data_IF_270256711253
#
_entry.id   IF_270256711253
#
_cell.length_a   1.000
_cell.length_b   1.000
_cell.length_c   1.000
_cell.angle_alpha   90.00
_cell.angle_beta   90.00
_cell.angle_gamma   90.00
#
_symmetry.space_group_name_H-M   'P 1'
#
loop_
_entity.id
_entity.type
_entity.pdbx_description
1 polymer ?
#
# COMPACT_ATOMS: atom_id res chain seq x y z
N UNK A 1 27.33 -15.15 56.06
CA UNK A 1 26.66 -15.89 55.22
C UNK A 1 26.42 -15.54 54.08
N UNK A 2 27.80 -16.32 52.98
CA UNK A 2 27.74 -15.40 51.92
C UNK A 2 27.13 -16.35 50.76
N UNK A 3 25.89 -15.46 50.33
CA UNK A 3 25.10 -15.94 49.22
C UNK A 3 26.18 -16.03 47.99
N UNK A 4 25.83 -17.51 47.58
CA UNK A 4 26.94 -18.42 46.52
C UNK A 4 26.26 -18.46 45.09
N UNK A 5 26.73 -17.21 44.10
CA UNK A 5 26.22 -17.00 42.57
C UNK A 5 26.63 -18.32 42.14
N UNK A 6 25.43 -19.05 41.49
CA UNK A 6 25.74 -20.36 40.73
C UNK A 6 26.35 -19.24 39.28
N UNK A 7 27.49 -19.93 38.20
CA UNK A 7 27.17 -19.83 37.10
C UNK A 7 25.89 -19.74 36.31
N UNK A 8 26.13 -18.87 35.43
CA UNK A 8 25.20 -18.90 34.27
C UNK A 8 25.71 -19.83 33.25
N UNK A 9 24.84 -20.64 32.70
CA UNK A 9 24.96 -21.87 31.62
C UNK A 9 25.60 -20.85 30.31
N UNK A 10 26.78 -21.71 30.01
CA UNK A 10 26.91 -21.39 28.59
C UNK A 10 26.23 -22.80 27.12
N UNK A 11 25.57 -21.92 26.90
CA UNK A 11 24.82 -22.70 25.35
C UNK A 11 26.08 -22.76 24.64
N UNK A 12 26.61 -23.78 24.17
CA UNK A 12 27.54 -24.11 23.11
C UNK A 12 26.61 -24.18 21.63
N UNK A 13 27.55 -23.92 20.47
CA UNK A 13 26.93 -23.63 19.07
C UNK A 13 27.20 -25.22 18.98
N UNK A 14 26.36 -26.21 18.37
CA UNK A 14 26.40 -26.81 17.03
C UNK A 14 25.39 -27.77 16.57
N UNK A 15 24.80 -27.52 15.26
CA UNK A 15 24.20 -28.29 14.42
C UNK A 15 22.75 -28.90 14.44
N UNK A 16 23.10 -28.31 13.02
CA UNK A 16 22.05 -28.66 12.00
C UNK A 16 20.42 -29.51 12.59
N UNK A 17 19.31 -28.88 12.25
CA UNK A 17 17.70 -29.43 11.77
C UNK A 17 16.96 -28.42 11.75
N UNK A 18 16.61 -27.84 10.26
CA UNK A 18 15.31 -26.72 10.45
C UNK A 18 14.52 -25.78 11.22
N UNK A 19 13.61 -25.30 11.17
CA UNK A 19 13.68 -23.90 12.00
C UNK A 19 12.68 -24.09 13.42
N UNK A 20 13.01 -24.81 14.21
CA UNK A 20 12.76 -24.76 15.61
C UNK A 20 12.80 -23.04 16.14
N UNK A 21 13.04 -21.94 15.57
CA UNK A 21 13.36 -20.43 15.75
C UNK A 21 11.34 -19.82 16.38
N UNK A 22 10.66 -20.31 16.22
CA UNK A 22 9.73 -20.11 16.38
C UNK A 22 9.06 -20.38 18.09
N UNK A 23 9.70 -21.36 18.70
CA UNK A 23 9.72 -21.56 20.22
C UNK A 23 10.31 -21.31 21.25
N UNK A 24 11.29 -20.41 20.66
CA UNK A 24 12.29 -19.20 21.81
C UNK A 24 11.87 -18.13 21.87
N UNK A 25 10.57 -17.60 21.10
CA UNK A 25 10.09 -16.38 21.18
C UNK A 25 9.01 -15.74 22.64
N UNK A 26 8.67 -16.65 22.82
CA UNK A 26 7.80 -16.64 23.88
C UNK A 26 7.95 -17.09 25.43
N UNK A 27 8.33 -16.07 26.64
CA UNK A 27 9.18 -16.89 27.48
C UNK A 27 7.68 -17.19 28.27
N UNK A 28 8.13 -18.84 28.77
CA UNK A 28 7.23 -19.60 29.87
C UNK A 28 6.35 -20.68 28.67
N UNK A 29 6.02 -21.78 29.58
CA UNK A 29 5.23 -22.89 28.89
C UNK A 29 4.07 -22.67 27.87
N UNK A 30 4.12 -22.54 26.58
CA UNK A 30 3.33 -22.22 25.60
C UNK A 30 1.95 -23.48 25.93
N UNK A 31 2.32 -24.22 26.52
CA UNK A 31 1.12 -24.90 26.98
C UNK A 31 -0.06 -24.72 27.47
N UNK A 32 -0.17 -23.91 28.39
CA UNK A 32 -1.09 -22.69 28.71
C UNK A 32 -1.53 -21.96 28.32
N UNK A 33 -1.09 -21.41 26.85
CA UNK A 33 -1.96 -20.73 25.44
C UNK A 33 -2.40 -21.53 24.41
N UNK A 34 -1.87 -22.94 24.38
CA UNK A 34 -2.28 -23.63 23.32
C UNK A 34 -3.74 -24.54 24.09
N UNK A 35 -4.13 -24.44 24.72
CA UNK A 35 -5.31 -24.80 25.12
C UNK A 35 -6.83 -24.65 24.06
N UNK A 36 -6.55 -24.16 23.31
CA UNK A 36 -7.94 -23.36 22.46
C UNK A 36 -8.25 -23.99 21.07
N UNK A 37 -7.50 -25.23 20.99
CA UNK A 37 -7.74 -26.31 19.94
C UNK A 37 -9.10 -26.47 19.29
N UNK A 38 -10.37 -25.79 19.13
CA UNK A 38 -11.33 -26.20 18.81
C UNK A 38 -12.63 -25.23 18.43
N UNK A 39 -12.13 -23.65 18.53
CA UNK A 39 -12.68 -22.81 18.02
C UNK A 39 -12.72 -22.33 16.23
N UNK A 40 -13.65 -21.77 15.59
CA UNK A 40 -13.34 -21.28 14.12
C UNK A 40 -12.37 -20.25 14.05
N UNK A 41 -11.50 -20.23 13.48
CA UNK A 41 -10.18 -19.19 13.75
C UNK A 41 -10.38 -17.36 13.35
N UNK A 42 -11.52 -17.77 12.97
CA UNK A 42 -12.38 -16.30 12.76
C UNK A 42 -13.11 -15.82 13.61
N UNK A 43 -13.19 -16.54 14.45
CA UNK A 43 -14.01 -16.20 15.88
C UNK A 43 -13.03 -15.81 16.81
N UNK A 44 -12.12 -16.46 17.23
CA UNK A 44 -11.03 -16.18 18.09
C UNK A 44 -10.50 -14.97 17.94
N UNK A 45 -9.97 -14.45 17.12
CA UNK A 45 -9.35 -13.06 16.65
C UNK A 45 -10.53 -11.97 17.04
N UNK A 46 -11.50 -12.24 16.54
CA UNK A 46 -12.47 -11.32 17.03
C UNK A 46 -13.26 -11.21 18.49
N UNK A 47 -12.87 -12.56 19.25
CA UNK A 47 -12.96 -12.74 20.61
C UNK A 47 -12.16 -12.33 21.87
N UNK A 48 -10.94 -12.46 20.89
CA UNK A 48 -9.39 -11.40 21.54
C UNK A 48 -9.68 -9.93 21.05
N UNK A 49 -9.83 -9.24 20.29
CA UNK A 49 -10.56 -7.93 19.69
C UNK A 49 -11.32 -7.24 20.63
N UNK A 50 -12.79 -8.05 21.33
CA UNK A 50 -13.92 -7.85 21.78
C UNK A 50 -13.31 -7.64 23.48
N UNK A 51 -12.21 -8.74 23.98
CA UNK A 51 -11.77 -8.92 25.42
C UNK A 51 -10.93 -7.59 25.16
N UNK A 52 -9.96 -7.12 24.13
CA UNK A 52 -9.24 -5.99 24.24
C UNK A 52 -10.18 -4.58 24.34
N UNK A 53 -10.93 -4.92 23.91
CA UNK A 53 -11.91 -3.48 23.77
C UNK A 53 -13.17 -3.06 25.10
N UNK A 54 -12.83 -4.72 25.94
CA UNK A 54 -13.65 -4.62 27.21
C UNK A 54 -12.56 -4.67 28.45
N UNK A 55 -11.36 -4.68 28.06
CA UNK A 55 -10.34 -4.42 29.41
C UNK A 55 -9.36 -4.20 28.30
N UNK A 56 -8.87 -3.16 27.75
CA UNK A 56 -7.75 -2.40 27.83
C UNK A 56 -6.12 -2.78 28.08
N UNK A 57 -6.48 -2.69 29.38
CA UNK A 57 -5.22 -2.92 30.44
C UNK A 57 -4.90 -4.47 30.17
N UNK A 58 -5.11 -5.41 29.95
CA UNK A 58 -5.41 -6.82 29.87
C UNK A 58 -3.69 -6.95 29.21
N UNK A 59 -2.86 -6.85 29.60
CA UNK A 59 -1.87 -7.19 28.66
C UNK A 59 -1.20 -8.52 28.16
N UNK A 60 -2.07 -9.60 29.06
CA UNK A 60 -1.98 -11.22 28.18
C UNK A 60 -2.89 -11.11 27.15
N UNK A 61 -4.17 -10.62 27.05
CA UNK A 61 -4.48 -10.65 25.92
C UNK A 61 -4.40 -10.16 24.78
N UNK A 62 -3.36 -8.77 24.60
CA UNK A 62 -2.49 -8.21 23.98
C UNK A 62 -1.36 -9.15 23.15
N UNK A 63 -0.97 -9.99 23.90
CA UNK A 63 0.59 -10.85 23.40
C UNK A 63 -0.14 -12.38 23.09
N UNK A 64 -1.44 -12.54 23.63
CA UNK A 64 -1.86 -13.68 22.70
C UNK A 64 -2.44 -13.45 21.50
N UNK A 65 -2.85 -11.38 21.18
CA UNK A 65 -3.55 -11.30 20.07
C UNK A 65 -2.15 -11.56 18.89
N UNK A 66 -1.03 -10.81 18.97
CA UNK A 66 -0.06 -10.60 18.47
C UNK A 66 0.65 -12.10 18.38
N UNK A 67 0.35 -12.91 19.52
CA UNK A 67 0.97 -14.25 18.79
C UNK A 67 0.07 -15.20 18.04
N UNK A 68 -1.20 -14.73 17.97
CA UNK A 68 -1.69 -15.07 17.01
C UNK A 68 -1.84 -14.72 15.77
N UNK A 69 -1.49 -13.86 15.64
CA UNK A 69 -1.14 -12.48 14.49
C UNK A 69 -0.24 -13.20 13.60
N UNK A 70 0.96 -13.42 14.46
CA UNK A 70 2.22 -14.10 13.97
C UNK A 70 2.20 -15.36 13.90
N UNK A 71 1.51 -15.98 14.23
CA UNK A 71 1.04 -17.77 14.23
C UNK A 71 0.69 -17.98 12.72
N UNK A 72 -0.77 -17.23 12.40
CA UNK A 72 -0.90 -17.19 11.03
C UNK A 72 -0.41 -16.09 9.86
N UNK A 73 0.77 -15.75 10.26
CA UNK A 73 1.16 -14.92 9.09
C UNK A 73 0.51 -14.04 8.63
N UNK A 74 -0.46 -12.90 9.49
CA UNK A 74 -1.28 -11.97 9.03
C UNK A 74 -0.45 -10.99 9.52
N UNK A 75 0.10 -10.28 8.26
CA UNK A 75 1.01 -9.02 8.46
C UNK A 75 0.35 -7.70 9.12
N UNK A 76 -0.92 -7.50 8.22
CA UNK A 76 -1.33 -6.08 8.61
C UNK A 76 -2.47 -6.06 10.20
N UNK A 77 -2.96 -7.02 10.30
CA UNK A 77 -3.36 -7.36 11.86
C UNK A 77 -2.43 -7.36 13.16
N UNK A 78 -0.96 -8.10 12.32
CA UNK A 78 0.06 -8.22 13.35
C UNK A 78 0.81 -7.02 13.64
N UNK A 79 0.92 -6.29 12.71
CA UNK A 79 1.44 -4.75 12.99
C UNK A 79 0.58 -3.87 13.69
N UNK A 80 -0.82 -3.67 13.61
CA UNK A 80 -2.20 -3.41 14.34
C UNK A 80 -2.07 -3.83 15.80
N UNK A 81 -2.09 -5.29 15.79
CA UNK A 81 -1.41 -5.45 17.58
C UNK A 81 -0.86 -4.97 17.99
N UNK A 82 0.52 -5.20 17.77
CA UNK A 82 1.83 -4.26 18.35
C UNK A 82 1.85 -2.80 18.18
N UNK A 83 0.95 -2.31 17.78
CA UNK A 83 0.70 -0.69 17.75
C UNK A 83 -0.14 -0.38 18.56
N UNK A 84 -1.48 -1.34 19.20
CA UNK A 84 -2.18 -1.27 19.99
C UNK A 84 -1.52 -1.72 20.97
N UNK A 85 -0.19 -2.63 21.57
CA UNK A 85 0.11 -3.02 22.23
C UNK A 85 1.05 -1.90 22.59
N UNK A 86 1.86 -1.26 21.89
CA UNK A 86 2.45 -0.21 22.57
C UNK A 86 1.61 1.11 22.50
N UNK A 87 0.55 1.32 22.21
CA UNK A 87 -0.37 2.37 23.01
C UNK A 87 -0.87 2.30 24.07
N UNK A 88 -1.05 0.88 24.60
CA UNK A 88 -1.72 0.54 25.95
C UNK A 88 -0.65 0.52 26.67
N UNK A 89 0.94 0.27 26.86
CA UNK A 89 2.09 0.39 27.74
C UNK A 89 2.04 1.64 27.92
N UNK A 90 1.78 2.81 26.27
CA UNK A 90 2.57 4.42 26.86
C UNK A 90 3.47 4.59 27.19
N UNK A 91 5.06 3.76 26.32
CA UNK A 91 6.05 3.89 27.37
C UNK A 91 6.46 3.30 28.66
N UNK A 92 5.58 2.09 29.29
CA UNK A 92 6.03 1.25 30.21
C UNK A 92 6.43 0.21 29.85
N UNK A 93 7.41 -0.61 30.06
CA UNK A 93 7.70 -1.60 29.95
C UNK A 93 7.95 -2.13 28.65
N UNK A 94 9.63 -1.13 28.58
CA UNK A 94 10.30 -0.96 27.40
C UNK A 94 11.26 -2.36 26.77
N UNK A 95 11.42 -3.12 27.62
CA UNK A 95 12.23 -4.62 27.34
C UNK A 95 10.89 -5.60 26.95
N UNK A 96 9.61 -5.64 27.13
CA UNK A 96 9.15 -6.48 26.87
C UNK A 96 8.40 -5.77 25.20
N UNK A 97 7.78 -4.49 25.28
CA UNK A 97 8.10 -3.91 23.40
C UNK A 97 9.01 -3.87 23.12
N UNK A 98 9.84 -3.97 22.82
CA UNK A 98 10.85 -4.19 22.21
C UNK A 98 11.38 -5.59 21.79
N UNK A 99 11.12 -6.76 22.45
CA UNK A 99 10.99 -8.05 22.66
C UNK A 99 9.61 -8.79 21.74
N UNK A 100 8.55 -7.90 21.74
CA UNK A 100 7.58 -8.14 20.93
C UNK A 100 7.81 -7.66 19.60
N UNK A 101 8.10 -6.04 19.05
CA UNK A 101 8.43 -6.07 18.01
C UNK A 101 10.14 -6.84 17.42
N UNK A 102 11.17 -6.84 18.18
CA UNK A 102 11.84 -7.55 17.12
C UNK A 102 11.88 -9.18 17.52
N UNK A 103 10.48 -9.74 17.72
CA UNK A 103 10.14 -11.42 17.85
C UNK A 103 9.54 -11.02 16.34
N UNK A 104 8.66 -10.21 16.49
CA UNK A 104 7.54 -9.94 14.99
C UNK A 104 8.56 -9.59 13.77
N UNK A 105 9.54 -9.30 13.74
CA UNK A 105 10.63 -8.67 12.81
C UNK A 105 10.14 -9.21 11.37
N UNK A 106 10.71 -10.69 11.44
CA UNK A 106 10.55 -11.43 9.91
C UNK A 106 9.28 -11.50 9.25
N UNK A 107 7.99 -11.03 9.76
CA UNK A 107 6.83 -11.03 9.07
C UNK A 107 6.52 -9.34 8.67
N UNK A 108 6.90 -8.53 9.52
CA UNK A 108 6.37 -6.99 9.05
C UNK A 108 7.55 -6.13 7.84
N UNK A 109 6.98 -5.32 7.23
CA UNK A 109 7.48 -4.63 6.00
C UNK A 109 8.47 -3.88 6.76
N UNK A 110 9.41 -3.19 5.71
CA UNK A 110 10.37 -2.14 5.85
C UNK A 110 9.81 -0.55 6.81
N UNK A 111 8.56 -0.53 5.84
CA UNK A 111 7.99 0.63 6.41
C UNK A 111 7.17 0.72 8.36
N UNK A 112 6.31 -0.52 8.02
CA UNK A 112 6.17 -1.03 9.67
C UNK A 112 7.44 -1.00 10.42
N UNK A 113 8.54 -2.04 10.54
CA UNK A 113 9.34 -2.00 11.17
C UNK A 113 9.97 -0.09 11.60
N UNK A 114 9.81 0.63 10.66
CA UNK A 114 10.53 2.18 11.06
C UNK A 114 9.73 2.39 11.81
N UNK A 115 8.50 2.85 11.12
CA UNK A 115 7.84 3.28 12.16
C UNK A 115 7.49 2.54 14.17
N UNK A 116 7.67 1.25 13.96
CA UNK A 116 7.82 0.77 15.62
C UNK A 116 9.11 1.03 16.22
N UNK A 117 10.01 1.27 15.37
CA UNK A 117 11.39 1.31 16.10
C UNK A 117 11.81 2.61 16.58
N UNK A 118 10.98 3.70 15.61
CA UNK A 118 10.96 5.31 15.97
C UNK A 118 10.34 5.32 17.23
N UNK A 119 9.17 4.59 17.04
CA UNK A 119 8.41 4.52 18.25
C UNK A 119 8.91 4.10 19.68
N UNK A 120 9.89 3.09 19.74
CA UNK A 120 10.63 2.28 21.00
C UNK A 120 11.48 3.20 20.70
N UNK A 121 12.33 4.51 20.31
CA UNK A 121 13.43 5.27 20.06
C UNK A 121 13.17 6.01 20.81
N UNK A 122 11.97 6.97 20.47
CA UNK A 122 11.65 8.43 20.96
C UNK A 122 10.65 8.05 22.10
N UNK A 123 10.97 8.57 23.41
CA UNK A 123 10.24 8.75 24.69
C UNK A 123 9.28 9.43 24.63
N UNK A 124 9.58 10.39 23.87
CA UNK A 124 8.80 12.18 23.54
C UNK A 124 7.95 11.73 22.90
N UNK A 125 8.24 11.05 21.68
CA UNK A 125 6.56 11.43 20.87
C UNK A 125 5.54 10.43 21.72
N UNK A 126 4.59 11.12 21.18
CA UNK A 126 2.93 10.77 21.61
C UNK A 126 2.74 9.50 20.76
N UNK A 127 2.90 8.35 21.73
CA UNK A 127 2.18 7.20 21.44
C UNK A 127 1.17 7.23 20.69
N UNK A 128 0.14 7.71 21.01
CA UNK A 128 -1.39 8.17 21.06
C UNK A 128 -1.33 8.51 19.30
N UNK A 129 -0.17 8.71 18.76
CA UNK A 129 -0.11 9.34 17.52
C UNK A 129 0.28 8.32 16.50
N UNK A 130 0.55 6.99 16.69
CA UNK A 130 1.12 6.05 16.10
C UNK A 130 0.03 5.80 15.16
N UNK A 131 0.86 5.59 13.67
CA UNK A 131 -0.69 4.99 12.26
C UNK A 131 -1.09 4.16 12.43
N UNK A 132 -2.43 3.40 12.89
CA UNK A 132 -3.14 2.53 12.82
C UNK A 132 -3.84 2.27 11.82
N UNK A 133 -3.76 0.76 11.50
CA UNK A 133 -4.66 0.46 10.16
C UNK A 133 -6.03 0.41 10.65
N UNK A 134 -6.80 -0.45 9.67
CA UNK A 134 -8.42 -1.09 10.50
C UNK A 134 -8.40 -2.09 11.40
N UNK A 135 -7.53 -2.76 11.48
CA UNK A 135 -7.19 -3.95 12.51
C UNK A 135 -6.98 -3.15 13.89
N UNK A 136 -6.59 -2.04 13.85
CA UNK A 136 -5.78 -1.13 15.28
C UNK A 136 -7.51 -1.22 16.11
N UNK A 137 -7.59 -1.32 17.45
CA UNK A 137 -8.54 -0.90 17.84
C UNK A 137 -8.47 0.29 18.94
N UNK A 138 -7.39 0.57 19.08
CA UNK A 138 -6.85 1.87 20.00
C UNK A 138 -6.37 3.01 19.07
N UNK A 139 -6.24 2.80 18.26
CA UNK A 139 -5.71 3.70 17.20
C UNK A 139 -6.88 4.94 17.16
N UNK A 140 -6.69 5.87 17.98
CA UNK A 140 -7.56 7.51 17.01
C UNK A 140 -8.04 7.76 15.93
N UNK A 141 -9.22 6.83 15.58
CA UNK A 141 -9.26 6.70 14.26
C UNK A 141 -9.28 8.09 13.27
N UNK A 142 -8.78 7.66 12.10
CA UNK A 142 -8.58 8.31 10.85
C UNK A 142 -7.73 9.84 10.94
N UNK A 143 -6.50 9.78 11.19
CA UNK A 143 -5.82 10.77 10.88
C UNK A 143 -5.43 10.81 9.18
N UNK A 144 -6.92 11.66 8.63
CA UNK A 144 -6.83 11.89 6.94
C UNK A 144 -5.89 12.48 6.21
N UNK A 145 -5.26 11.57 5.91
CA UNK A 145 -3.86 11.76 4.91
C UNK A 145 -4.81 12.96 4.19
N UNK A 146 -4.08 14.11 3.80
CA UNK A 146 -4.79 14.86 3.17
C UNK A 146 -4.14 15.19 1.34
N UNK A 147 -3.09 13.69 1.29
CA UNK A 147 -2.73 13.28 0.56
C UNK A 147 -3.62 12.44 -0.37
N UNK A 148 -4.91 13.07 -0.82
CA UNK A 148 -5.78 12.81 -1.62
C UNK A 148 -5.09 12.88 -2.72
N UNK A 149 -4.04 13.05 -3.30
CA UNK A 149 -3.28 13.14 -4.97
C UNK A 149 -1.80 12.69 -4.55
N UNK A 150 -1.19 11.55 -4.53
CA UNK A 150 0.35 11.65 -4.66
C UNK A 150 0.32 11.71 -6.29
N UNK A 151 0.82 12.50 -6.65
CA UNK A 151 0.90 12.83 -8.22
C UNK A 151 2.13 12.28 -8.39
N UNK A 152 2.06 10.99 -8.96
CA UNK A 152 2.74 10.04 -9.53
C UNK A 152 3.21 10.63 -10.59
N UNK A 153 4.32 11.19 -10.66
CA UNK A 153 5.22 11.72 -11.18
C UNK A 153 6.43 10.32 -12.01
N UNK A 154 6.43 9.58 -11.44
CA UNK A 154 6.67 7.94 -11.85
C UNK A 154 6.15 7.98 -13.53
N UNK A 155 6.31 8.08 -14.40
CA UNK A 155 5.85 7.41 -15.70
C UNK A 155 6.00 5.93 -15.07
N UNK A 156 4.52 6.06 -15.10
CA UNK A 156 3.92 4.54 -15.15
C UNK A 156 4.38 3.71 -16.06
N UNK A 157 5.59 3.11 -16.46
CA UNK A 157 5.25 1.84 -16.93
C UNK A 157 4.92 1.00 -16.58
N UNK A 158 3.73 1.19 -17.29
CA UNK A 158 2.98 -0.11 -17.83
C UNK A 158 3.04 -0.86 -18.50
N UNK A 159 3.86 -2.32 -18.89
CA UNK A 159 4.00 -3.34 -19.29
C UNK A 159 2.81 -3.17 -20.67
N UNK A 160 1.89 -2.29 -20.62
CA UNK A 160 0.86 -2.64 -21.97
C UNK A 160 1.44 -1.53 -23.04
N UNK A 161 1.11 -2.15 -24.03
CA UNK A 161 0.95 -1.07 -25.02
C UNK A 161 -0.37 -0.44 -25.41
N UNK A 162 0.54 1.43 -25.23
CA UNK A 162 -0.60 2.21 -25.25
C UNK A 162 -2.40 2.30 -26.33
N UNK A 163 -1.77 1.33 -27.05
CA UNK A 163 -2.67 1.29 -28.03
C UNK A 163 -3.99 0.23 -27.65
N UNK A 164 -3.48 -1.01 -27.02
CA UNK A 164 -4.02 -1.68 -26.28
C UNK A 164 -5.12 -1.14 -24.98
N UNK A 165 -4.89 -0.24 -24.61
CA UNK A 165 -5.21 0.56 -23.18
C UNK A 165 -5.91 1.20 -23.58
N UNK A 166 -6.10 2.46 -24.87
CA UNK A 166 -7.16 2.63 -25.45
C UNK A 166 -8.02 2.01 -26.06
N UNK A 167 -7.90 0.79 -26.73
CA UNK A 167 -8.74 0.14 -26.90
C UNK A 167 -9.70 -0.49 -26.12
N UNK A 168 -9.18 -0.75 -24.66
CA UNK A 168 -10.06 -1.13 -23.56
C UNK A 168 -10.57 -0.01 -23.30
N UNK A 169 -10.33 0.84 -23.25
CA UNK A 169 -10.86 2.02 -22.78
C UNK A 169 -12.48 2.32 -23.83
N UNK A 170 -11.74 2.42 -24.69
CA UNK A 170 -13.03 2.15 -26.24
C UNK A 170 -14.04 1.17 -25.94
N UNK A 171 -13.62 0.17 -25.62
CA UNK A 171 -14.78 -1.01 -25.23
C UNK A 171 -15.67 -0.45 -24.18
N UNK A 172 -14.76 0.14 -23.19
CA UNK A 172 -16.05 0.59 -21.92
C UNK A 172 -16.30 1.28 -22.12
N UNK A 173 -16.97 2.11 -23.45
CA UNK A 173 -16.95 3.61 -23.51
C UNK A 173 -16.23 5.18 -22.46
N UNK A 174 -15.00 4.78 -22.17
CA UNK A 174 -14.13 5.80 -21.35
C UNK A 174 -13.30 6.54 -22.49
N UNK A 175 -13.91 7.45 -23.51
CA UNK A 175 -13.23 8.30 -24.57
C UNK A 175 -12.48 9.15 -24.01
N UNK A 176 -12.85 9.83 -23.44
CA UNK A 176 -12.46 10.63 -22.61
C UNK A 176 -10.50 10.30 -21.90
N UNK A 177 -11.07 9.13 -21.49
CA UNK A 177 -9.74 8.22 -20.93
C UNK A 177 -8.66 7.72 -22.51
N UNK A 178 -9.19 7.18 -23.09
CA UNK A 178 -8.95 6.63 -24.25
C UNK A 178 -8.17 7.71 -24.94
N UNK A 179 -8.39 8.68 -25.30
CA UNK A 179 -8.20 10.34 -25.79
C UNK A 179 -6.74 10.37 -24.91
N UNK A 180 -7.10 10.51 -23.88
CA UNK A 180 -6.12 10.79 -22.91
C UNK A 180 -4.54 9.79 -23.08
N UNK A 181 -4.56 8.75 -22.74
CA UNK A 181 -3.98 7.69 -23.04
C UNK A 181 -3.14 7.73 -24.53
N UNK A 182 -3.91 7.84 -25.53
CA UNK A 182 -3.10 7.90 -26.96
C UNK A 182 -2.28 9.07 -27.28
N UNK A 183 -2.82 10.55 -26.42
CA UNK A 183 -2.63 11.66 -26.75
C UNK A 183 -0.92 12.09 -26.02
N UNK A 184 -1.03 11.29 -24.75
CA UNK A 184 0.36 11.25 -23.90
C UNK A 184 1.35 10.07 -24.85
N UNK A 185 0.79 9.20 -25.31
CA UNK A 185 1.54 8.38 -25.50
C UNK A 185 2.22 8.88 -27.21
N UNK A 186 1.41 9.27 -27.90
CA UNK A 186 1.83 9.98 -29.30
C UNK A 186 3.03 11.09 -28.74
N UNK A 187 3.00 12.06 -27.74
CA UNK A 187 3.70 12.62 -26.91
C UNK A 187 4.96 11.79 -26.88
N UNK A 188 5.26 10.99 -26.59
CA UNK A 188 6.15 9.99 -26.45
C UNK A 188 6.82 9.17 -27.48
N UNK A 189 6.07 8.77 -28.22
CA UNK A 189 6.57 8.19 -29.57
C UNK A 189 5.73 8.43 -30.61
N UNK A 190 5.84 9.54 -31.72
CA UNK A 190 5.53 10.59 -32.17
C UNK A 190 5.19 9.56 -33.85
N UNK A 191 6.49 8.58 -34.30
CA UNK A 191 6.87 7.72 -35.25
C UNK A 191 5.49 6.60 -35.39
N UNK A 192 5.10 6.45 -34.43
CA UNK A 192 3.72 5.33 -34.50
C UNK A 192 2.37 5.71 -34.72
N UNK A 193 2.47 5.79 -36.35
CA UNK A 193 1.47 6.10 -37.51
C UNK A 193 -0.34 4.99 -36.06
N UNK A 194 -0.19 4.26 -35.95
CA UNK A 194 -1.29 3.47 -35.05
C UNK A 194 -1.92 4.17 -34.13
N UNK A 195 -1.11 4.67 -33.39
CA UNK A 195 -1.60 5.84 -32.15
C UNK A 195 -2.67 7.37 -33.03
N UNK A 196 -1.64 7.95 -33.55
CA UNK A 196 -2.72 8.77 -34.60
C UNK A 196 -3.90 8.23 -35.39
N UNK A 197 -4.04 7.52 -36.26
CA UNK A 197 -5.10 6.97 -36.51
C UNK A 197 -6.25 6.85 -35.13
N UNK A 198 -5.84 6.26 -34.65
CA UNK A 198 -7.05 5.98 -33.44
C UNK A 198 -7.12 7.02 -32.92
N UNK A 199 -6.72 7.75 -32.59
CA UNK A 199 -6.67 9.11 -31.82
C UNK A 199 -7.85 10.10 -32.98
N UNK A 200 -7.37 10.39 -34.26
CA UNK A 200 -7.94 11.32 -35.60
C UNK A 200 -9.71 10.65 -35.44
N UNK A 201 -9.23 9.48 -35.64
CA UNK A 201 -10.87 8.72 -35.65
C UNK A 201 -11.75 8.60 -33.72
N UNK A 202 -11.02 8.82 -32.83
CA UNK A 202 -11.85 9.35 -31.82
C UNK A 202 -12.34 11.31 -31.94
N UNK A 203 -11.07 11.74 -32.18
CA UNK A 203 -11.77 13.24 -32.44
C UNK A 203 -12.79 13.56 -33.92
N UNK A 204 -12.74 12.57 -34.60
CA UNK A 204 -13.83 12.87 -35.95
C UNK A 204 -15.24 12.35 -35.16
N UNK A 205 -15.48 11.32 -34.27
CA UNK A 205 -16.23 10.66 -33.98
C UNK A 205 -16.88 11.60 -32.61
N UNK A 206 -16.00 11.87 -31.72
CA UNK A 206 -16.46 13.04 -30.50
C UNK A 206 -16.87 14.40 -31.03
N UNK A 207 -16.17 14.55 -32.39
CA UNK A 207 -16.57 16.30 -32.13
C UNK A 207 -15.45 17.03 -31.39
N UNK A 208 -14.29 16.35 -30.62
CA UNK A 208 -13.81 17.14 -29.60
C UNK A 208 -12.55 18.36 -30.73
N UNK A 209 -13.03 19.45 -31.13
CA UNK A 209 -12.22 20.38 -31.91
C UNK A 209 -11.26 20.83 -30.95
N UNK A 210 -11.13 21.26 -29.93
CA UNK A 210 -10.37 22.01 -29.31
C UNK A 210 -9.50 21.14 -28.63
N UNK A 211 -9.50 20.16 -28.10
CA UNK A 211 -8.83 19.13 -28.01
C UNK A 211 -7.54 18.83 -29.23
N UNK A 212 -8.35 18.30 -30.04
CA UNK A 212 -7.52 17.94 -31.87
C UNK A 212 -6.55 19.64 -31.97
N UNK A 213 -7.25 20.79 -31.80
CA UNK A 213 -6.58 22.18 -32.01
C UNK A 213 -5.22 22.09 -30.96
N UNK A 214 -5.26 21.75 -30.03
CA UNK A 214 -4.48 22.02 -28.99
C UNK A 214 -2.99 21.17 -29.27
N UNK A 215 -3.89 19.89 -29.38
CA UNK A 215 -2.61 19.04 -29.76
C UNK A 215 -2.02 18.85 -30.84
N UNK A 216 -2.47 19.53 -31.96
CA UNK A 216 -1.90 19.44 -33.11
C UNK A 216 -1.07 21.23 -33.11
N UNK A 217 -1.01 22.14 -32.32
CA UNK A 217 -0.30 22.88 -31.79
C UNK A 217 1.12 22.43 -31.05
N UNK A 218 0.69 21.98 -30.28
CA UNK A 218 1.89 21.21 -28.89
C UNK A 218 2.96 19.93 -30.48
N UNK A 219 2.38 19.56 -31.19
CA UNK A 219 3.11 18.69 -32.34
C UNK A 219 3.78 19.76 -32.93
N UNK A 220 3.38 20.71 -33.37
CA UNK A 220 3.57 21.76 -34.55
C UNK A 220 4.94 22.82 -33.87
N UNK A 221 5.20 22.77 -32.68
CA UNK A 221 6.32 23.31 -31.84
C UNK A 221 7.17 22.16 -32.02
N UNK A 222 7.14 21.01 -31.88
CA UNK A 222 8.61 20.36 -31.69
C UNK A 222 9.19 19.77 -33.29
N UNK A 223 8.70 21.00 -34.50
CA UNK A 223 9.41 20.53 -35.72
C UNK A 223 9.17 19.23 -36.10
N UNK A 224 8.39 18.69 -36.19
CA UNK A 224 8.12 16.86 -36.55
C UNK A 224 7.32 16.86 -37.68
N UNK A 225 7.56 16.41 -38.71
CA UNK A 225 6.65 16.12 -39.77
C UNK A 225 5.06 15.33 -39.37
N UNK A 226 4.21 16.39 -39.32
CA UNK A 226 2.55 15.75 -38.91
C UNK A 226 2.52 15.13 -39.96
N UNK A 227 1.92 14.04 -40.07
CA UNK A 227 0.83 12.39 -40.92
C UNK A 227 0.07 13.81 -41.35
N UNK A 228 -0.31 13.36 -42.84
CA UNK A 228 -1.02 13.57 -43.82
C UNK A 228 -2.83 13.69 -43.08
N UNK A 229 -2.84 12.48 -42.52
CA UNK A 229 -3.94 12.50 -41.74
C UNK A 229 -4.73 13.48 -41.13
N UNK A 230 -3.48 14.24 -40.42
CA UNK A 230 -3.79 15.56 -39.36
C UNK A 230 -4.47 17.09 -40.34
N UNK A 231 -3.35 16.56 -41.41
CA UNK A 231 -4.31 17.97 -42.63
C UNK A 231 -5.31 17.84 -42.87
N UNK A 232 -5.95 16.49 -43.24
CA UNK A 232 -7.14 16.34 -43.39
C UNK A 232 -8.71 16.65 -42.35
N UNK A 233 -8.00 15.68 -41.18
CA UNK A 233 -9.04 16.48 -39.90
C UNK A 233 -9.33 18.21 -40.17
N UNK A 234 -8.04 18.54 -39.90
CA UNK A 234 -8.31 19.88 -40.10
C UNK A 234 -8.51 20.26 -40.96
N UNK A 235 -8.88 20.17 -42.11
CA UNK A 235 -9.55 20.47 -43.25
C UNK A 235 -11.12 20.13 -42.89
N UNK A 236 -11.56 18.93 -42.42
CA UNK A 236 -12.84 18.35 -42.11
C UNK A 236 -13.50 19.46 -40.68
N UNK A 237 -13.00 19.88 -40.05
CA UNK A 237 -13.66 21.17 -38.70
C UNK A 237 -13.28 22.28 -39.26
N UNK A 238 -12.35 23.47 -40.23
CA UNK A 238 -12.69 23.94 -40.84
C UNK A 238 -14.03 24.38 -41.96
N UNK A 239 -14.22 23.09 -42.73
CA UNK A 239 -15.23 22.96 -43.70
C UNK A 239 -16.77 23.03 -42.78
N UNK A 240 -16.90 22.58 -41.54
CA UNK A 240 -17.71 22.75 -40.65
C UNK A 240 -17.91 24.03 -40.26
N UNK A 241 -17.32 24.50 -39.50
CA UNK A 241 -17.23 26.10 -39.04
C UNK A 241 -17.72 27.27 -40.07
N UNK A 242 -17.42 27.43 -41.48
CA UNK A 242 -18.29 27.88 -42.74
C UNK A 242 -19.57 27.29 -42.87
N UNK A 243 -20.34 26.20 -42.35
CA UNK A 243 -21.52 25.77 -42.60
C UNK A 243 -22.28 25.76 -41.23
N UNK A 244 -22.07 26.57 -40.48
CA UNK A 244 -23.03 27.23 -39.25
C UNK A 244 -23.11 28.79 -39.32
N UNK A 245 -22.57 29.79 -40.65
CA UNK A 245 -23.28 30.83 -40.88
C UNK A 245 -24.25 30.67 -42.19
N UNK A 246 -24.80 30.39 -41.93
CA UNK A 246 -26.25 30.80 -42.64
C UNK A 246 -27.80 30.26 -41.99
#
# INVERSE_FOLDING_TARGET
MNPTFKPLIICADDSEGAPSSVRRFFVGSMDDLSNFDNQNESDYLTGLVHELSRNPGCLLAHVRRIYWCYRERLTEPLFAALVDFLMVLNHRGHAISRKMVQGARSQLTAAQRDILNTALADSTQDIAVLPGNRFSVFSKGLEGTSTLIETVTAAVVFDHDPLHLAEDAMKYSQLDEAMTILEVAIQERPERLPLHHALLELYRSTHEQARFEKMASELSVDERVLPEDWKNLKNYFKGRSDSHVE
#
